data_IF_741109925825
#
_entry.id   IF_741109925825
#
_cell.length_a   1.000
_cell.length_b   1.000
_cell.length_c   1.000
_cell.angle_alpha   90.00
_cell.angle_beta   90.00
_cell.angle_gamma   90.00
#
_symmetry.space_group_name_H-M   'P 1'
#
loop_
_entity.id
_entity.type
_entity.pdbx_description
1 polymer ?
#
# COMPACT_ATOMS: atom_id res chain seq x y z
N UNK A 1 15.55 7.44 7.52
CA UNK A 1 14.84 7.56 6.83
C UNK A 1 13.57 9.27 6.76
N UNK A 2 13.67 9.99 6.56
CA UNK A 2 13.17 11.48 6.89
C UNK A 2 11.20 11.82 6.71
N UNK A 3 10.70 12.27 7.31
CA UNK A 3 8.94 12.05 6.84
C UNK A 3 9.17 13.14 5.86
N UNK A 4 8.17 12.92 5.03
CA UNK A 4 8.03 13.71 3.52
C UNK A 4 7.23 14.90 3.38
N UNK A 5 7.00 15.55 2.93
CA UNK A 5 6.04 17.00 2.87
C UNK A 5 4.59 16.29 2.51
N UNK A 6 3.39 16.73 3.30
CA UNK A 6 2.27 16.28 3.08
C UNK A 6 1.67 17.10 2.65
N UNK A 7 0.96 16.52 1.67
CA UNK A 7 -0.08 17.43 0.60
C UNK A 7 -1.40 18.10 1.72
N UNK A 8 -2.07 18.90 0.94
CA UNK A 8 -2.93 19.44 1.59
C UNK A 8 -4.38 18.63 1.36
N UNK A 9 -5.85 18.23 2.48
CA UNK A 9 -6.72 17.63 2.22
C UNK A 9 -7.55 18.22 1.00
N UNK A 10 -8.32 17.42 0.36
CA UNK A 10 -9.55 17.78 -0.02
C UNK A 10 -10.56 18.44 -0.09
N UNK A 11 -11.61 19.61 -0.53
CA UNK A 11 -12.65 19.70 -0.16
C UNK A 11 -13.37 19.62 -1.34
N UNK A 12 -14.99 19.57 -1.40
CA UNK A 12 -16.04 19.92 -2.65
C UNK A 12 -15.47 21.30 -3.31
N UNK A 13 -15.41 21.15 -4.49
CA UNK A 13 -15.23 22.10 -5.92
C UNK A 13 -13.53 21.86 -6.18
N UNK A 14 -13.14 20.97 -5.23
CA UNK A 14 -11.11 20.42 -5.85
C UNK A 14 -11.53 19.79 -6.96
N UNK A 15 -11.01 20.70 -7.60
CA UNK A 15 -10.17 19.30 -9.50
C UNK A 15 -9.43 18.38 -8.91
N UNK A 16 -9.61 17.30 -9.66
CA UNK A 16 -8.77 16.48 -9.84
C UNK A 16 -8.07 15.52 -11.02
N UNK A 17 -6.86 15.56 -11.31
CA UNK A 17 -6.74 15.15 -12.72
C UNK A 17 -6.47 13.24 -12.69
N UNK A 18 -7.65 12.73 -13.00
CA UNK A 18 -6.93 10.99 -13.91
C UNK A 18 -6.29 10.49 -14.90
N UNK A 19 -4.84 9.98 -14.37
CA UNK A 19 -4.12 10.24 -15.46
C UNK A 19 -3.54 8.32 -15.91
N UNK A 20 -3.74 7.83 -16.83
CA UNK A 20 -3.20 6.57 -17.38
C UNK A 20 -1.84 6.18 -17.50
N UNK A 21 -0.62 5.82 -16.63
CA UNK A 21 0.38 5.74 -16.08
C UNK A 21 0.71 4.44 -16.90
N UNK A 22 -0.18 3.37 -16.60
CA UNK A 22 0.03 1.59 -16.65
C UNK A 22 -0.58 1.36 -17.85
N UNK A 23 -1.27 0.34 -17.48
CA UNK A 23 -2.37 -0.10 -18.45
C UNK A 23 -3.53 0.57 -18.70
N UNK A 24 -4.07 -0.15 -20.08
CA UNK A 24 -5.63 0.19 -20.62
C UNK A 24 -6.98 0.19 -19.59
N UNK A 25 -8.02 0.41 -19.57
CA UNK A 25 -9.19 0.22 -19.23
C UNK A 25 -10.45 0.33 -19.97
N UNK A 26 -11.32 -0.21 -19.43
CA UNK A 26 -12.83 -0.22 -20.39
C UNK A 26 -12.94 1.55 -20.04
N UNK A 27 -13.61 2.19 -20.69
CA UNK A 27 -14.13 3.68 -20.50
C UNK A 27 -15.26 3.86 -20.04
N UNK A 28 -15.77 2.44 -19.73
CA UNK A 28 -17.54 2.70 -18.65
C UNK A 28 -17.08 2.90 -17.59
N UNK A 29 -15.43 2.28 -17.16
CA UNK A 29 -15.54 1.68 -15.93
C UNK A 29 -14.42 2.80 -15.56
N UNK A 30 -13.23 3.67 -16.13
CA UNK A 30 -13.54 5.33 -15.60
C UNK A 30 -14.81 6.25 -15.24
N UNK A 31 -15.76 6.00 -16.12
CA UNK A 31 -16.74 7.10 -16.01
C UNK A 31 -17.44 6.59 -14.32
N UNK A 32 -18.05 5.30 -14.26
CA UNK A 32 -17.92 4.98 -13.19
C UNK A 32 -17.38 5.32 -11.72
N UNK A 33 -16.42 5.15 -11.76
CA UNK A 33 -15.31 5.52 -11.07
C UNK A 33 -15.18 7.17 -10.88
N UNK A 34 -15.03 7.91 -11.86
CA UNK A 34 -15.19 9.59 -11.83
C UNK A 34 -16.79 10.10 -11.35
N UNK A 35 -17.66 8.93 -11.48
CA UNK A 35 -19.06 9.18 -10.88
C UNK A 35 -18.76 9.51 -9.31
N UNK A 36 -18.12 8.52 -9.20
CA UNK A 36 -17.80 8.18 -7.07
C UNK A 36 -17.53 9.17 -7.11
N UNK A 37 -16.31 9.49 -7.65
CA UNK A 37 -15.89 10.85 -6.89
C UNK A 37 -16.66 12.05 -6.76
N UNK A 38 -17.30 12.65 -8.14
CA UNK A 38 -18.46 13.40 -8.24
C UNK A 38 -19.26 13.92 -7.11
N UNK A 39 -19.69 12.24 -6.85
CA UNK A 39 -20.57 12.26 -5.89
C UNK A 39 -20.24 12.55 -4.28
N UNK A 40 -18.57 13.04 -4.25
CA UNK A 40 -18.41 13.33 -3.16
C UNK A 40 -17.84 14.58 -3.01
N UNK A 41 -18.40 15.33 -4.24
CA UNK A 41 -18.16 16.90 -4.65
C UNK A 41 -16.99 17.14 -5.52
N UNK A 42 -16.04 16.48 -5.97
CA UNK A 42 -15.17 16.45 -6.42
C UNK A 42 -15.05 16.81 -8.05
N UNK A 43 -13.99 17.83 -8.73
CA UNK A 43 -14.24 17.50 -9.91
C UNK A 43 -13.23 16.86 -11.28
N UNK A 44 -13.56 15.55 -10.92
CA UNK A 44 -12.68 14.83 -11.88
C UNK A 44 -12.46 15.06 -13.39
N UNK A 45 -11.48 14.59 -13.59
CA UNK A 45 -11.04 15.00 -15.18
C UNK A 45 -9.80 14.05 -15.66
N UNK A 46 -10.49 13.10 -16.82
CA UNK A 46 -9.24 12.37 -17.20
C UNK A 46 -8.34 13.13 -18.20
N UNK A 47 -7.03 13.41 -18.15
CA UNK A 47 -6.33 13.74 -18.96
C UNK A 47 -6.28 13.20 -20.64
N UNK A 48 -5.83 14.45 -21.22
CA UNK A 48 -6.10 14.10 -22.61
C UNK A 48 -5.69 12.77 -23.21
N UNK A 49 -5.02 11.95 -22.90
CA UNK A 49 -4.19 10.42 -23.32
C UNK A 49 -4.94 9.31 -22.23
N UNK A 50 -5.42 9.67 -21.42
CA UNK A 50 -5.95 8.66 -20.24
C UNK A 50 -6.51 7.43 -20.87
N UNK A 51 -8.17 7.98 -21.82
CA UNK A 51 -8.02 6.76 -23.14
C UNK A 51 -7.44 5.92 -24.10
N UNK A 52 -6.12 6.52 -24.14
CA UNK A 52 -5.59 5.95 -25.51
C UNK A 52 -5.38 4.22 -25.52
N UNK A 53 -4.87 4.05 -26.13
CA UNK A 53 -4.24 2.47 -26.68
C UNK A 53 -2.64 2.98 -27.28
N UNK A 54 -1.68 1.90 -26.73
CA UNK A 54 -0.60 2.09 -27.48
C UNK A 54 -0.78 1.02 -28.33
N UNK A 55 -0.28 1.50 -30.04
CA UNK A 55 -0.18 0.89 -31.29
C UNK A 55 0.01 -0.56 -31.87
N UNK A 56 0.79 -1.47 -30.97
CA UNK A 56 1.10 -2.35 -30.82
C UNK A 56 1.29 -3.07 -29.58
N UNK A 57 1.56 -2.54 -28.59
CA UNK A 57 1.57 -3.21 -27.33
C UNK A 57 0.12 -3.24 -26.48
N UNK A 58 -0.86 -4.47 -26.33
CA UNK A 58 -2.29 -4.28 -25.94
C UNK A 58 -2.11 -4.11 -24.10
N UNK A 59 -1.11 -3.90 -23.92
CA UNK A 59 -1.02 -3.87 -22.22
C UNK A 59 -0.87 -2.42 -21.77
N UNK A 60 -0.72 -1.68 -22.43
CA UNK A 60 -0.76 -0.13 -22.26
C UNK A 60 -1.69 0.44 -22.69
N UNK A 61 -1.77 2.02 -21.54
CA UNK A 61 -2.28 2.80 -22.21
C UNK A 61 -1.80 3.92 -22.99
N UNK A 62 -1.59 4.28 -24.42
CA UNK A 62 -1.20 5.18 -24.96
C UNK A 62 0.62 4.83 -24.91
N UNK A 63 1.08 6.15 -25.89
CA UNK A 63 2.95 5.80 -25.66
C UNK A 63 2.95 6.35 -24.03
N UNK A 64 4.87 5.75 -24.45
CA UNK A 64 5.17 6.24 -23.40
C UNK A 64 5.68 8.12 -22.80
N UNK A 65 5.41 8.28 -23.79
CA UNK A 65 5.95 9.98 -24.19
C UNK A 65 4.41 10.84 -23.61
N UNK A 66 3.63 10.08 -24.36
CA UNK A 66 1.73 10.82 -23.82
C UNK A 66 1.16 10.50 -22.40
N UNK A 67 2.07 9.40 -22.10
CA UNK A 67 1.64 9.25 -20.64
C UNK A 67 2.49 9.91 -19.44
N UNK A 68 3.58 10.16 -20.35
CA UNK A 68 4.50 11.15 -19.15
C UNK A 68 3.81 12.66 -19.65
N UNK A 69 3.56 13.29 -20.45
CA UNK A 69 3.29 14.43 -20.62
C UNK A 69 1.67 15.15 -19.74
N UNK A 70 1.06 13.76 -19.78
CA UNK A 70 -0.33 13.58 -19.03
C UNK A 70 0.20 13.68 -17.38
N UNK A 71 0.56 12.83 -17.26
CA UNK A 71 1.59 13.25 -15.49
C UNK A 71 2.02 14.21 -15.28
N UNK A 72 3.14 15.00 -16.04
CA UNK A 72 3.53 15.88 -15.93
C UNK A 72 2.69 17.32 -15.76
N UNK A 73 1.66 17.46 -16.73
CA UNK A 73 0.83 18.24 -16.66
C UNK A 73 -0.42 18.66 -15.94
N UNK A 74 -0.69 17.38 -15.34
CA UNK A 74 -1.01 16.95 -14.32
C UNK A 74 -0.83 17.19 -12.92
N UNK A 75 0.35 17.08 -12.43
CA UNK A 75 1.08 17.29 -11.51
C UNK A 75 1.86 19.13 -11.75
N UNK A 76 1.70 19.95 -13.01
CA UNK A 76 2.27 21.22 -12.70
C UNK A 76 1.10 21.60 -13.10
N UNK A 77 0.17 21.86 -12.82
CA UNK A 77 -1.21 22.54 -13.31
C UNK A 77 -1.52 22.90 -11.89
N UNK A 78 -1.89 23.98 -11.16
CA UNK A 78 -2.19 24.61 -9.95
C UNK A 78 -3.24 24.46 -9.78
N UNK A 79 -4.19 24.20 -10.80
CA UNK A 79 -5.74 23.77 -10.51
C UNK A 79 -6.06 22.74 -10.62
N UNK A 80 -5.18 21.42 -10.32
CA UNK A 80 -5.62 19.97 -9.65
C UNK A 80 -4.94 20.60 -8.61
N UNK A 81 -6.08 19.56 -7.49
CA UNK A 81 -6.04 19.60 -6.26
C UNK A 81 -5.11 18.22 -5.86
N UNK A 82 -5.07 17.27 -6.76
CA UNK A 82 -4.59 15.50 -6.74
C UNK A 82 -4.71 15.27 -7.76
N UNK A 83 -3.62 14.06 -8.22
CA UNK A 83 -3.54 13.02 -9.42
C UNK A 83 -3.73 11.73 -9.05
N UNK A 84 -4.46 11.21 -9.69
CA UNK A 84 -4.94 9.77 -9.52
C UNK A 84 -4.79 8.72 -10.37
N UNK A 85 -4.35 7.94 -10.63
CA UNK A 85 -4.03 6.77 -11.35
C UNK A 85 -5.08 6.07 -11.62
N UNK A 86 -5.62 6.57 -12.94
CA UNK A 86 -6.78 5.69 -13.72
C UNK A 86 -7.25 4.21 -12.96
N UNK A 87 -6.03 3.32 -13.25
CA UNK A 87 -5.65 1.70 -12.94
C UNK A 87 -4.31 1.55 -12.78
N UNK A 88 -3.60 0.41 -12.29
CA UNK A 88 -2.64 -0.15 -12.35
C UNK A 88 -2.15 -0.76 -13.74
N UNK A 89 -1.86 -1.56 -13.52
CA UNK A 89 -1.56 -2.95 -14.63
C UNK A 89 0.47 -3.10 -15.14
N UNK A 90 0.78 -2.21 -16.28
CA UNK A 90 2.00 -1.99 -16.50
C UNK A 90 2.40 -1.10 -17.29
N UNK A 91 3.66 -0.30 -17.08
CA UNK A 91 4.58 0.35 -18.11
C UNK A 91 4.79 1.56 -17.38
N UNK A 92 4.18 1.97 -15.75
CA UNK A 92 4.94 3.13 -15.28
C UNK A 92 6.41 3.77 -15.37
N UNK A 93 6.91 2.07 -14.65
CA UNK A 93 8.76 2.45 -15.12
C UNK A 93 9.16 3.02 -16.24
N UNK A 94 8.36 2.71 -17.53
CA UNK A 94 8.97 3.14 -19.08
C UNK A 94 9.08 4.77 -19.35
N UNK A 95 7.85 5.25 -18.42
CA UNK A 95 7.63 6.79 -18.72
C UNK A 95 9.02 7.42 -17.50
N UNK A 96 9.00 6.83 -16.49
CA UNK A 96 9.66 7.96 -15.68
C UNK A 96 10.80 8.61 -16.24
N UNK A 97 11.67 8.26 -16.94
CA UNK A 97 12.88 9.16 -17.71
C UNK A 97 12.78 9.53 -18.71
N UNK A 98 10.88 9.99 -18.69
CA UNK A 98 10.46 11.16 -19.83
C UNK A 98 9.94 12.17 -19.56
N UNK A 99 9.35 12.15 -17.97
CA UNK A 99 9.47 13.03 -16.62
C UNK A 99 9.74 14.07 -16.59
N UNK A 100 10.20 15.64 -16.74
CA UNK A 100 10.85 16.34 -15.93
C UNK A 100 10.65 16.72 -14.70
N UNK A 101 11.36 15.74 -13.99
CA UNK A 101 10.78 16.04 -12.42
C UNK A 101 11.42 17.06 -12.30
N UNK A 102 12.39 17.96 -12.75
CA UNK A 102 13.24 19.44 -12.08
C UNK A 102 12.23 20.31 -12.08
N UNK A 103 11.20 20.15 -13.53
CA UNK A 103 10.51 20.97 -13.89
C UNK A 103 9.13 21.05 -13.00
N UNK A 104 9.19 19.89 -12.26
CA UNK A 104 7.80 19.36 -11.27
C UNK A 104 8.19 19.96 -10.17
N UNK A 105 9.08 19.92 -9.16
CA UNK A 105 9.93 20.35 -8.39
C UNK A 105 8.97 21.36 -7.73
N UNK A 106 9.19 22.81 -8.30
CA UNK A 106 8.38 23.81 -7.77
C UNK A 106 7.10 23.65 -7.40
N UNK A 107 6.25 22.63 -7.77
CA UNK A 107 4.29 23.08 -7.81
C UNK A 107 4.53 22.74 -6.37
N UNK A 108 3.61 23.34 -6.12
CA UNK A 108 2.96 22.66 -4.71
C UNK A 108 2.55 20.94 -4.54
N UNK A 109 2.83 20.51 -3.30
CA UNK A 109 2.45 19.29 -2.91
C UNK A 109 1.11 18.89 -3.02
N UNK A 110 1.11 17.50 -4.01
CA UNK A 110 -0.51 17.23 -4.03
C UNK A 110 -0.98 16.22 -3.97
N UNK A 111 -2.27 15.41 -3.22
CA UNK A 111 -1.89 13.96 -3.44
C UNK A 111 -1.54 13.10 -4.60
N UNK A 112 -1.06 12.25 -4.70
CA UNK A 112 -1.05 11.30 -5.83
C UNK A 112 -1.83 9.83 -5.04
N UNK A 113 -2.26 8.92 -5.56
CA UNK A 113 -3.64 7.84 -5.92
C UNK A 113 -3.07 6.77 -6.43
N UNK A 114 -3.10 5.74 -6.37
CA UNK A 114 -2.51 4.47 -6.83
C UNK A 114 -2.43 3.58 -6.18
N UNK A 115 -2.01 1.97 -6.73
CA UNK A 115 -1.65 0.26 -6.30
C UNK A 115 -1.22 -0.09 -7.78
N UNK A 116 -0.39 -0.80 -6.77
CA UNK A 116 0.12 -1.97 -8.12
C UNK A 116 1.30 -1.30 -8.99
N UNK A 117 1.29 -1.21 -9.82
CA UNK A 117 2.45 -0.09 -11.30
C UNK A 117 2.75 1.04 -10.66
N UNK A 118 1.25 2.00 -10.07
CA UNK A 118 1.68 2.79 -9.85
C UNK A 118 3.12 3.03 -8.81
N UNK A 119 3.72 1.82 -8.20
CA UNK A 119 4.43 1.92 -7.06
C UNK A 119 5.57 2.97 -7.39
N UNK A 120 5.78 2.42 -9.02
CA UNK A 120 7.31 3.28 -9.65
C UNK A 120 6.96 5.03 -9.53
N UNK A 121 5.96 5.13 -9.38
CA UNK A 121 5.48 6.58 -9.37
C UNK A 121 5.32 7.09 -7.54
N UNK A 122 4.96 6.07 -6.84
CA UNK A 122 4.99 6.54 -5.42
C UNK A 122 6.56 6.86 -5.06
N UNK A 123 7.37 5.81 -5.56
CA UNK A 123 8.88 5.77 -5.21
C UNK A 123 9.75 7.19 -5.59
N UNK A 124 9.47 7.40 -7.11
CA UNK A 124 9.37 8.70 -8.08
C UNK A 124 8.89 9.89 -7.61
N UNK A 125 8.01 10.11 -7.29
CA UNK A 125 7.52 11.28 -6.49
C UNK A 125 8.42 11.35 -4.73
N UNK A 126 8.39 10.37 -4.05
CA UNK A 126 9.16 10.61 -3.03
C UNK A 126 10.65 11.22 -3.48
N UNK A 127 11.28 10.34 -4.16
CA UNK A 127 12.92 10.60 -4.36
C UNK A 127 12.96 11.90 -5.05
N UNK A 128 12.24 12.37 -6.19
CA UNK A 128 12.37 13.22 -7.11
C UNK A 128 11.72 14.83 -6.24
N UNK A 129 10.40 15.05 -5.80
CA UNK A 129 9.59 15.53 -5.26
C UNK A 129 9.68 15.22 -3.37
N UNK A 130 10.22 14.84 -2.88
CA UNK A 130 10.20 14.30 -1.54
C UNK A 130 8.60 15.05 -1.06
N UNK A 131 7.54 14.74 -1.42
CA UNK A 131 6.04 14.73 -1.41
C UNK A 131 5.72 12.92 -0.39
N UNK A 132 4.74 12.86 0.31
CA UNK A 132 4.35 11.71 0.77
C UNK A 132 2.99 11.48 -0.50
N UNK A 133 2.49 10.38 -0.99
CA UNK A 133 2.04 9.81 -1.70
C UNK A 133 0.51 8.92 -0.78
N UNK A 134 -0.52 8.49 -1.74
CA UNK A 134 -1.64 7.75 -1.09
C UNK A 134 -1.45 6.40 -1.50
N UNK A 135 -0.84 4.92 -1.19
CA UNK A 135 -1.22 3.64 -2.07
C UNK A 135 -3.00 3.95 -1.64
N UNK A 136 -3.64 3.36 -2.63
CA UNK A 136 -4.88 2.89 -2.58
C UNK A 136 -6.16 3.24 -3.51
N UNK A 137 -6.97 2.64 -3.74
CA UNK A 137 -7.81 2.27 -5.03
C UNK A 137 -8.24 3.31 -5.98
N UNK A 138 -8.24 3.06 -6.72
CA UNK A 138 -8.36 3.73 -8.61
C UNK A 138 -9.69 3.89 -9.10
N UNK A 139 -10.19 4.75 -9.69
CA UNK A 139 -10.96 4.86 -10.58
C UNK A 139 -11.97 3.88 -11.01
N UNK A 140 -10.51 3.87 -12.13
CA UNK A 140 -11.44 2.29 -13.34
C UNK A 140 -10.94 0.95 -12.49
N UNK A 141 -10.86 0.53 -11.32
CA UNK A 141 -10.64 -0.35 -10.71
C UNK A 141 -12.03 -1.12 -9.85
N UNK A 142 -12.37 -2.28 -11.14
CA UNK A 142 -13.96 -2.49 -10.87
C UNK A 142 -14.14 -2.94 -9.79
N UNK A 143 -13.26 -3.33 -8.46
CA UNK A 143 -13.47 -3.61 -6.95
C UNK A 143 -13.94 -2.61 -6.22
N UNK A 144 -13.01 -1.65 -6.64
CA UNK A 144 -13.43 0.31 -5.95
C UNK A 144 -14.46 0.90 -6.44
N UNK A 145 -14.99 0.33 -7.39
CA UNK A 145 -16.14 0.83 -8.13
C UNK A 145 -17.61 0.20 -7.29
N UNK A 146 -17.34 -0.99 -7.15
CA UNK A 146 -18.28 -2.28 -6.34
C UNK A 146 -17.86 -2.44 -4.89
N UNK A 147 -17.68 -1.54 -3.90
CA UNK A 147 -17.32 -1.48 -3.12
C UNK A 147 -17.18 -0.03 -2.16
N UNK A 148 -18.40 -0.30 -1.01
CA UNK A 148 -18.56 0.97 -0.92
C UNK A 148 -17.31 1.31 0.67
N UNK A 149 -16.87 0.06 1.22
CA UNK A 149 -16.46 0.50 2.19
C UNK A 149 -14.54 1.14 1.93
N UNK A 150 -14.13 0.67 0.68
CA UNK A 150 -12.98 1.02 -0.25
C UNK A 150 -13.34 2.43 -0.05
N UNK A 151 -14.59 2.58 -1.16
CA UNK A 151 -15.01 4.04 -1.33
C UNK A 151 -15.12 5.04 0.15
N UNK A 152 -15.17 4.88 0.75
CA UNK A 152 -15.42 5.45 2.37
C UNK A 152 -13.93 5.69 2.72
N UNK A 153 -13.19 4.44 2.47
CA UNK A 153 -11.36 4.99 3.61
C UNK A 153 -11.07 5.84 2.56
N UNK A 154 -11.10 5.56 1.47
CA UNK A 154 -10.61 6.70 0.85
C UNK A 154 -11.06 8.07 0.91
N UNK A 155 -12.63 8.14 0.35
CA UNK A 155 -12.86 9.83 1.11
C UNK A 155 -12.60 9.90 2.79
N UNK A 156 -12.95 9.39 3.36
CA UNK A 156 -12.04 9.65 4.63
C UNK A 156 -10.61 10.17 4.56
N UNK A 157 -10.16 9.36 3.63
CA UNK A 157 -8.40 9.56 3.74
C UNK A 157 -8.04 11.21 3.09
N UNK A 158 -8.91 11.08 1.89
CA UNK A 158 -8.86 12.43 1.25
C UNK A 158 -9.59 13.48 1.80
N UNK A 159 -10.13 13.25 2.86
CA UNK A 159 -11.57 14.79 2.96
C UNK A 159 -11.13 14.70 4.56
N UNK A 160 -11.10 13.82 5.60
CA UNK A 160 -10.93 13.84 6.97
C UNK A 160 -9.70 12.94 7.69
N UNK A 161 -8.55 12.99 7.06
CA UNK A 161 -7.58 12.22 7.24
C UNK A 161 -7.03 11.84 8.55
N UNK A 162 -7.96 12.86 10.22
CA UNK A 162 -7.58 12.06 11.40
C UNK A 162 -8.28 11.06 11.63
N UNK A 163 -9.55 10.52 10.43
CA UNK A 163 -10.26 9.22 10.99
C UNK A 163 -9.71 8.56 10.52
N UNK A 164 -8.24 8.61 9.83
CA UNK A 164 -7.40 7.57 8.95
C UNK A 164 -6.33 6.91 9.44
N UNK A 165 -6.08 8.11 10.84
CA UNK A 165 -4.41 8.31 11.41
C UNK A 165 -3.78 7.02 11.72
N UNK A 166 -5.19 6.07 12.54
CA UNK A 166 -4.93 4.85 13.14
C UNK A 166 -5.55 3.66 11.89
N UNK A 167 -5.11 2.82 11.71
CA UNK A 167 -5.36 1.62 11.17
C UNK A 167 -5.10 0.34 11.60
N UNK A 168 -6.35 -0.60 12.17
CA UNK A 168 -6.63 -1.71 12.68
C UNK A 168 -7.14 -2.40 11.89
N UNK A 169 -7.04 -3.01 10.54
CA UNK A 169 -7.48 -3.99 9.75
C UNK A 169 -7.96 -5.58 10.81
N UNK A 170 -9.31 -5.29 10.73
CA UNK A 170 -9.38 -7.02 11.41
C UNK A 170 -8.53 -8.30 11.01
N UNK A 171 -8.74 -8.18 9.59
CA UNK A 171 -7.45 -9.32 8.87
C UNK A 171 -6.19 -9.57 9.31
N UNK A 172 -5.73 -8.28 10.15
CA UNK A 172 -4.57 -8.08 10.69
C UNK A 172 -4.04 -9.24 11.44
N UNK A 173 -2.27 -10.01 11.14
CA UNK A 173 -2.47 -11.10 12.18
C UNK A 173 -1.05 -10.96 12.73
N UNK A 174 0.37 -11.36 13.56
CA UNK A 174 1.33 -11.30 14.06
C UNK A 174 1.99 -12.52 12.79
N UNK A 175 3.02 -11.99 12.32
CA UNK A 175 3.63 -12.59 11.53
C UNK A 175 4.96 -13.03 12.42
N UNK A 176 5.65 -11.70 12.68
CA UNK A 176 7.03 -11.77 13.84
C UNK A 176 6.95 -11.21 14.77
N UNK A 177 6.17 -11.13 16.31
CA UNK A 177 5.98 -10.38 17.26
C UNK A 177 6.87 -9.15 17.79
N UNK A 178 6.28 -7.62 18.20
CA UNK A 178 6.93 -6.82 18.60
C UNK A 178 6.35 -5.49 17.85
N UNK A 179 7.11 -4.30 17.86
CA UNK A 179 6.92 -2.76 17.70
C UNK A 179 8.14 -1.87 16.90
N UNK A 180 7.63 -1.36 16.11
CA UNK A 180 8.70 -0.48 15.46
C UNK A 180 7.97 0.85 15.16
N UNK A 181 8.91 1.83 15.47
CA UNK A 181 8.46 3.19 14.40
C UNK A 181 9.55 3.54 13.17
N UNK A 182 9.09 4.00 12.34
CA UNK A 182 9.82 4.55 11.30
C UNK A 182 9.39 5.39 9.83
N UNK A 183 9.07 5.60 9.16
CA UNK A 183 8.35 5.99 7.80
C UNK A 183 8.03 5.04 6.98
N UNK A 184 6.98 5.20 6.83
CA UNK A 184 6.28 4.32 5.73
C UNK A 184 6.97 4.56 4.40
N UNK A 185 7.28 3.43 3.70
CA UNK A 185 7.03 3.25 1.89
C UNK A 185 6.80 1.95 1.31
N UNK A 186 7.34 1.57 0.46
CA UNK A 186 6.37 0.38 -0.14
C UNK A 186 5.15 0.28 -1.36
N UNK A 187 4.60 -0.46 -1.55
CA UNK A 187 3.50 -1.22 -2.74
C UNK A 187 4.11 -2.79 -2.81
N UNK A 188 3.92 -2.73 -4.51
CA UNK A 188 3.92 -3.55 -5.13
C UNK A 188 5.44 -4.18 -5.66
N UNK A 189 5.66 -5.38 -4.93
CA UNK A 189 6.69 -6.07 -4.32
C UNK A 189 7.55 -6.09 -5.72
N UNK A 190 7.16 -6.82 -6.77
CA UNK A 190 7.85 -7.16 -8.39
C UNK A 190 8.37 -5.75 -8.57
N UNK A 191 7.73 -4.70 -8.49
CA UNK A 191 8.25 -3.47 -9.35
C UNK A 191 9.40 -2.85 -8.44
N UNK A 192 9.29 -2.83 -6.69
CA UNK A 192 10.24 -2.77 -6.26
C UNK A 192 11.63 -3.61 -6.47
N UNK A 193 11.21 -4.62 -6.35
CA UNK A 193 12.52 -5.36 -7.09
C UNK A 193 13.12 -5.33 -8.48
N UNK A 194 12.21 -4.88 -9.31
CA UNK A 194 12.56 -4.74 -10.57
C UNK A 194 12.97 -3.10 -10.51
N UNK A 195 12.53 -2.25 -9.58
CA UNK A 195 13.22 -1.23 -9.90
C UNK A 195 14.90 -0.86 -8.81
N UNK A 196 15.47 -2.22 -8.70
CA UNK A 196 16.66 -2.19 -7.67
C UNK A 196 17.73 -1.79 -8.98
N UNK A 197 18.42 -0.92 -8.40
CA UNK A 197 19.48 -0.37 -9.49
C UNK A 197 19.00 0.62 -10.34
N UNK A 198 17.85 1.02 -10.34
CA UNK A 198 17.74 2.31 -10.81
C UNK A 198 17.78 3.34 -10.65
N UNK A 199 17.14 4.95 -11.03
CA UNK A 199 17.09 5.81 -9.93
C UNK A 199 16.52 6.17 -9.27
N UNK A 200 14.88 5.32 -9.37
CA UNK A 200 14.03 5.45 -8.30
C UNK A 200 14.25 4.69 -7.78
N UNK A 201 15.48 3.66 -7.68
CA UNK A 201 14.97 2.38 -6.23
C UNK A 201 16.03 3.58 -4.96
N UNK A 202 14.93 3.49 -3.47
CA UNK A 202 15.56 3.58 -2.37
C UNK A 202 17.31 3.13 -2.45
N UNK A 203 18.66 3.93 -1.91
CA UNK A 203 19.97 3.40 -1.68
C UNK A 203 20.13 3.21 -0.39
N UNK A 204 18.73 4.00 0.12
CA UNK A 204 18.92 3.96 2.14
C UNK A 204 17.60 3.85 2.53
N UNK A 205 16.91 2.89 3.05
CA UNK A 205 15.50 2.70 3.67
C UNK A 205 15.67 2.45 5.49
N UNK A 206 16.96 3.18 6.15
CA UNK A 206 17.34 3.45 7.42
C UNK A 206 16.13 3.60 8.43
N UNK A 207 15.22 3.11 8.82
CA UNK A 207 14.58 3.79 9.94
C UNK A 207 12.98 3.63 8.95
N UNK A 208 13.03 2.98 7.82
CA UNK A 208 11.75 2.24 7.14
C UNK A 208 10.99 1.74 7.91
N UNK A 209 9.60 1.68 7.70
CA UNK A 209 8.55 0.49 7.98
C UNK A 209 7.68 0.37 6.35
N UNK A 210 8.68 -0.74 5.95
CA UNK A 210 7.90 -1.65 4.56
C UNK A 210 6.82 -2.21 4.58
N UNK A 211 5.94 -1.51 3.79
CA UNK A 211 4.53 -2.34 3.53
C UNK A 211 4.79 -2.59 2.14
N UNK A 212 4.25 -3.92 2.04
CA UNK A 212 4.54 -4.91 0.88
C UNK A 212 3.38 -5.70 0.22
N UNK A 213 2.59 -5.48 -0.83
CA UNK A 213 1.45 -6.35 -1.48
C UNK A 213 1.73 -6.98 -3.13
N UNK A 214 1.39 -7.77 -3.75
CA UNK A 214 1.32 -8.27 -4.71
C UNK A 214 -0.28 -9.42 -5.10
N UNK A 215 0.27 -9.23 -6.52
CA UNK A 215 -1.28 -10.03 -7.09
C UNK A 215 -0.72 -10.85 -8.34
N UNK A 216 -1.74 -12.23 -8.41
CA UNK A 216 -1.36 -13.05 -9.68
C UNK A 216 0.05 -13.70 -9.80
N UNK A 217 0.98 -13.42 -8.74
CA UNK A 217 2.57 -13.92 -8.75
C UNK A 217 2.59 -15.39 -8.04
N UNK A 218 2.70 -16.24 -8.37
CA UNK A 218 3.20 -17.45 -8.07
C UNK A 218 4.50 -17.48 -6.53
N UNK A 219 4.19 -18.08 -5.58
CA UNK A 219 5.08 -18.16 -4.26
C UNK A 219 6.68 -18.63 -4.94
N UNK A 220 7.45 -19.11 -5.90
CA UNK A 220 8.43 -19.24 -6.24
C UNK A 220 9.09 -17.77 -7.26
N UNK A 221 8.24 -16.53 -7.43
CA UNK A 221 8.31 -15.84 -7.96
C UNK A 221 7.95 -14.40 -6.53
N UNK A 222 7.52 -14.74 -6.01
CA UNK A 222 7.96 -14.18 -4.56
C UNK A 222 9.35 -14.23 -4.13
N UNK A 223 9.52 -15.66 -4.09
CA UNK A 223 10.90 -15.77 -3.16
C UNK A 223 12.09 -15.97 -4.38
N UNK A 224 12.00 -15.11 -5.54
CA UNK A 224 13.03 -14.78 -6.38
C UNK A 224 12.85 -12.79 -6.22
N UNK A 225 11.92 -12.53 -6.11
CA UNK A 225 12.61 -11.14 -5.53
C UNK A 225 12.37 -10.90 -4.01
N UNK A 226 11.98 -11.56 -3.27
CA UNK A 226 12.68 -11.17 -1.77
C UNK A 226 14.30 -11.96 -2.01
N UNK A 227 14.21 -12.70 -2.47
CA UNK A 227 16.06 -13.54 -2.57
C UNK A 227 16.65 -12.24 -3.44
N UNK A 228 16.32 -11.58 -4.22
CA UNK A 228 16.94 -10.03 -5.02
C UNK A 228 17.24 -9.28 -3.92
N UNK A 229 16.05 -8.71 -3.77
CA UNK A 229 15.99 -7.79 -2.68
C UNK A 229 16.70 -7.62 -1.44
N UNK A 230 17.09 -9.38 -0.77
CA UNK A 230 17.64 -9.66 0.27
C UNK A 230 19.38 -9.15 -0.15
N UNK A 231 19.94 -10.38 -1.45
CA UNK A 231 20.93 -10.02 -1.57
C UNK A 231 21.66 -8.69 -2.36
N UNK A 232 20.68 -7.63 -3.06
CA UNK A 232 20.85 -6.50 -3.26
C UNK A 232 21.35 -5.52 -1.19
N UNK A 233 21.27 -6.01 -0.61
CA UNK A 233 20.97 -5.51 0.78
C UNK A 233 19.92 -4.72 1.13
N UNK A 234 18.88 -4.78 0.34
CA UNK A 234 17.87 -3.44 0.28
C UNK A 234 16.98 -3.33 1.28
N UNK A 235 16.78 -4.50 2.32
CA UNK A 235 16.51 -4.38 3.67
C UNK A 235 17.15 -3.80 4.74
N UNK A 236 18.31 -3.48 4.53
CA UNK A 236 18.94 -2.59 5.48
C UNK A 236 18.19 -1.55 6.02
N UNK A 237 18.22 -1.87 7.23
CA UNK A 237 17.68 -0.68 8.43
C UNK A 237 16.07 -0.43 8.16
N UNK A 238 15.62 -1.58 7.60
CA UNK A 238 14.49 -1.44 7.82
C UNK A 238 14.03 -1.82 9.26
N UNK A 239 12.76 -1.04 10.01
CA UNK A 239 12.55 -1.29 11.40
C UNK A 239 11.37 -2.09 11.66
N UNK A 240 10.31 -2.06 10.58
CA UNK A 240 8.85 -3.24 10.63
C UNK A 240 8.57 -3.53 9.41
N UNK A 241 7.88 -4.27 8.66
CA UNK A 241 6.92 -4.37 7.77
C UNK A 241 5.55 -5.06 7.73
N UNK A 242 4.58 -4.39 6.91
CA UNK A 242 3.51 -4.79 6.92
C UNK A 242 3.51 -5.25 5.72
N UNK A 243 2.55 -6.48 6.08
CA UNK A 243 2.20 -7.42 4.58
C UNK A 243 1.09 -6.54 4.28
N UNK A 244 0.45 -6.28 3.26
CA UNK A 244 -0.73 -6.49 2.36
C UNK A 244 -1.33 -7.75 1.89
N UNK A 245 -1.93 -7.49 1.05
CA UNK A 245 -2.96 -8.50 -0.21
C UNK A 245 -1.89 -9.31 -0.99
N UNK A 246 -2.58 -10.71 -1.27
CA UNK A 246 -1.75 -11.55 -2.36
C UNK A 246 -2.51 -12.29 -2.72
N UNK A 247 -2.99 -11.69 -3.46
CA UNK A 247 -4.52 -11.77 -4.16
C UNK A 247 -4.10 -12.82 -5.37
N UNK A 248 -4.74 -14.09 -5.59
CA UNK A 248 -4.09 -14.68 -7.19
C UNK A 248 -2.83 -15.69 -7.20
N UNK A 249 -2.23 -15.27 -6.13
CA UNK A 249 -0.90 -15.85 -5.53
C UNK A 249 -0.67 -17.38 -5.78
N UNK A 250 -2.08 -18.07 -5.10
CA UNK A 250 -2.17 -19.02 -4.90
C UNK A 250 -2.41 -19.34 -3.59
N UNK A 251 -2.26 -20.58 -2.76
CA UNK A 251 -2.92 -21.03 -1.80
C UNK A 251 -2.40 -20.02 -0.37
N UNK A 252 -2.59 -19.46 0.58
CA UNK A 252 -2.15 -18.16 1.42
C UNK A 252 -1.11 -18.85 2.05
N UNK A 253 -0.91 -20.40 2.75
CA UNK A 253 -0.53 -20.59 3.92
C UNK A 253 1.55 -21.08 3.06
N UNK A 254 1.37 -21.46 1.68
CA UNK A 254 2.23 -21.61 0.49
C UNK A 254 3.03 -20.24 0.91
N UNK A 255 2.20 -19.17 0.15
CA UNK A 255 2.61 -17.80 -0.17
C UNK A 255 3.42 -17.43 1.90
N UNK A 256 2.81 -17.34 2.73
CA UNK A 256 3.21 -16.97 4.17
C UNK A 256 4.47 -18.27 4.39
N UNK A 257 4.64 -18.93 4.25
CA UNK A 257 5.61 -20.34 4.23
C UNK A 257 6.89 -19.25 3.88
N UNK A 258 6.52 -18.48 2.36
CA UNK A 258 7.56 -17.86 1.57
C UNK A 258 8.27 -17.02 2.66
N UNK A 259 6.82 -16.09 2.66
CA UNK A 259 7.26 -14.61 3.05
C UNK A 259 7.77 -14.54 4.67
N UNK A 260 7.85 -16.01 5.55
CA UNK A 260 8.15 -16.08 6.79
C UNK A 260 9.46 -16.71 6.34
N UNK A 261 9.68 -17.39 5.38
CA UNK A 261 11.07 -17.99 5.78
C UNK A 261 12.53 -16.93 4.96
N UNK A 262 11.66 -15.76 4.18
CA UNK A 262 12.41 -14.88 3.71
C UNK A 262 12.27 -13.42 4.38
N UNK A 263 11.39 -13.05 5.25
CA UNK A 263 11.57 -11.88 6.13
C UNK A 263 11.38 -12.64 7.79
N UNK A 264 11.29 -13.49 7.97
CA UNK A 264 11.05 -13.71 9.45
C UNK A 264 12.55 -13.48 10.47
N UNK A 265 13.65 -14.24 10.06
CA UNK A 265 15.12 -13.74 10.38
C UNK A 265 15.59 -11.96 9.85
N UNK A 266 14.62 -11.21 9.73
CA UNK A 266 15.52 -9.86 9.59
C UNK A 266 15.02 -9.49 10.96
N UNK A 267 14.69 -9.64 12.33
CA UNK A 267 14.56 -9.29 13.49
C UNK A 267 14.09 -8.21 14.05
N UNK A 268 13.10 -7.87 13.22
CA UNK A 268 11.98 -6.73 12.88
C UNK A 268 10.50 -7.07 13.11
N UNK A 269 9.70 -6.67 13.63
CA UNK A 269 8.21 -7.26 13.90
C UNK A 269 7.81 -6.81 12.69
N UNK A 270 7.24 -7.88 11.99
CA UNK A 270 6.30 -8.34 10.95
C UNK A 270 4.88 -8.57 10.98
N UNK A 271 3.65 -7.70 10.44
CA UNK A 271 2.14 -7.83 10.08
C UNK A 271 1.47 -8.29 8.99
N UNK A 272 1.19 -9.25 9.24
CA UNK A 272 0.26 -9.96 7.71
C UNK A 272 -1.31 -9.54 7.72
N UNK A 273 -1.56 -10.03 6.50
CA UNK A 273 -3.03 -9.55 6.18
C UNK A 273 -3.56 -8.25 6.86
N UNK A 274 -2.84 -7.33 6.41
CA UNK A 274 -3.07 -6.10 6.57
C UNK A 274 -4.27 -4.86 6.00
N UNK A 275 -4.85 -5.95 5.11
CA UNK A 275 -5.82 -5.06 4.29
C UNK A 275 -5.78 -3.85 3.39
N UNK A 276 -4.46 -3.68 2.45
CA UNK A 276 -4.18 -3.28 1.37
C UNK A 276 -3.62 -4.10 0.61
N UNK A 277 -3.81 -3.38 -0.82
CA UNK A 277 -3.09 -3.65 -2.04
C UNK A 277 -4.43 -4.16 -2.90
N UNK A 278 -4.28 -5.89 -3.63
CA UNK A 278 -5.86 -6.01 -4.22
C UNK A 278 -6.97 -6.49 -3.78
N UNK A 279 -6.51 -6.54 -2.45
CA UNK A 279 -7.96 -7.17 -1.42
C UNK A 279 -9.44 -6.53 -1.60
N UNK A 280 -10.50 -6.86 -1.34
CA UNK A 280 -11.32 -5.42 -0.76
C UNK A 280 -11.84 -6.31 0.64
N UNK A 281 -12.32 -5.43 0.99
CA UNK A 281 -12.15 -3.55 0.97
C UNK A 281 -10.41 -3.76 1.18
N UNK A 282 -9.83 -2.18 0.42
CA UNK A 282 -8.62 -2.00 0.07
C UNK A 282 -8.37 -0.62 0.73
N UNK A 283 -7.55 -0.73 1.76
CA UNK A 283 -7.42 0.38 2.85
C UNK A 283 -6.38 1.36 2.27
N UNK A 284 -6.18 2.39 1.94
CA UNK A 284 -6.08 3.62 1.80
C UNK A 284 -4.03 4.02 2.82
N UNK A 285 -3.27 3.43 2.44
CA UNK A 285 -2.07 3.64 2.99
C UNK A 285 -1.34 5.28 2.57
N UNK A 286 -0.83 5.97 3.99
CA UNK A 286 0.28 6.85 3.45
C UNK A 286 1.60 6.08 3.32
N UNK A 287 2.20 6.41 2.29
CA UNK A 287 3.31 6.13 2.18
C UNK A 287 4.63 7.85 2.59
N UNK A 288 5.62 7.57 3.18
CA UNK A 288 6.41 8.87 3.53
C UNK A 288 6.28 9.40 4.48
N UNK A 289 5.27 9.18 5.49
CA UNK A 289 4.77 9.44 6.66
C UNK A 289 5.37 8.92 7.69
N UNK A 290 5.44 9.36 9.11
CA UNK A 290 6.24 8.44 10.25
C UNK A 290 5.38 8.03 11.11
N UNK A 291 5.14 6.57 11.43
CA UNK A 291 4.16 5.77 12.36
C UNK A 291 4.60 5.02 12.52
N UNK A 292 3.89 4.05 13.89
CA UNK A 292 4.36 2.85 14.74
C UNK A 292 3.68 2.16 14.48
N UNK A 293 4.29 0.66 13.74
CA UNK A 293 4.20 -0.18 13.65
C UNK A 293 3.91 -1.17 14.96
N UNK A 294 2.36 -2.07 15.15
CA UNK A 294 2.17 -2.79 16.83
C UNK A 294 2.11 -4.24 15.57
N UNK A 295 2.71 -5.19 15.30
CA UNK A 295 2.55 -6.41 15.03
C UNK A 295 1.82 -7.21 16.16
N UNK A 296 2.04 -7.61 17.30
CA UNK A 296 0.96 -7.73 18.38
C UNK A 296 -0.29 -7.56 18.31
N UNK A 297 -0.70 -6.37 18.18
CA UNK A 297 -1.88 -5.51 18.28
C UNK A 297 -2.44 -5.64 16.74
N UNK A 298 -1.66 -5.58 15.58
CA UNK A 298 -2.06 -5.36 14.12
C UNK A 298 -2.52 -3.76 14.03
N UNK A 299 -1.60 -3.19 14.27
CA UNK A 299 -2.18 -1.62 13.94
C UNK A 299 -0.79 -0.81 13.58
N UNK A 300 -1.28 -0.04 12.63
CA UNK A 300 -0.61 1.00 12.04
C UNK A 300 -1.21 2.45 12.61
N UNK A 301 -0.13 3.18 13.14
CA UNK A 301 -0.55 4.38 13.60
C UNK A 301 0.48 5.61 13.08
N UNK A 302 -0.19 6.64 12.78
CA UNK A 302 0.84 7.90 11.78
C UNK A 302 0.95 8.97 13.04
N UNK A 303 1.70 9.31 13.19
CA UNK A 303 2.52 10.16 13.99
C UNK A 303 1.57 11.82 13.64
N UNK A 304 0.65 11.92 12.64
CA UNK A 304 0.07 13.15 11.89
C UNK A 304 -0.81 12.67 10.97
N UNK A 305 -1.81 13.15 11.01
CA UNK A 305 -2.99 12.98 9.46
C UNK A 305 -1.96 13.03 8.14
N UNK A 306 -2.61 11.75 7.04
CA UNK A 306 -1.85 11.73 5.75
C UNK A 306 -2.36 12.84 4.85
N UNK A 307 -3.08 14.25 5.01
CA UNK A 307 -3.23 15.14 4.57
C UNK A 307 -3.69 16.34 5.87
N UNK A 308 -2.48 17.41 5.58
CA UNK A 308 -3.36 18.59 5.98
C UNK A 308 -4.39 19.12 6.12
N UNK A 309 -4.86 20.28 7.14
CA UNK A 309 -5.70 21.07 6.56
C UNK A 309 -5.09 22.71 6.83
N UNK A 310 -5.20 23.19 5.25
CA UNK A 310 -4.86 24.51 5.60
C UNK A 310 -5.39 25.52 6.16
N UNK A 311 -4.61 26.46 6.87
CA UNK A 311 -5.08 27.30 7.57
C UNK A 311 -6.04 28.53 6.44
N UNK A 312 -5.83 28.71 5.84
CA UNK A 312 -6.76 29.29 4.63
C UNK A 312 -8.32 28.93 4.60
N UNK A 313 -8.42 27.88 4.87
CA UNK A 313 -9.77 26.88 4.83
C UNK A 313 -10.07 27.05 6.13
N UNK A 314 -9.46 27.39 7.17
CA UNK A 314 -10.26 27.59 8.68
C UNK A 314 -11.05 29.05 8.21
N UNK A 315 -11.10 29.80 7.45
CA UNK A 315 -11.68 30.99 7.64
C UNK A 315 -12.35 31.04 6.55
N UNK A 316 -13.64 30.27 5.95
CA UNK A 316 -14.47 30.13 5.05
C UNK A 316 -15.42 29.42 5.68
N UNK A 317 -15.32 29.29 6.81
CA UNK A 317 -16.52 28.22 7.92
C UNK A 317 -16.91 28.45 9.03
N UNK A 318 -17.08 29.79 9.31
CA UNK A 318 -17.67 29.78 10.86
C UNK A 318 -18.74 29.24 11.88
N UNK A 319 -19.28 28.38 10.56
CA UNK A 319 -20.32 27.69 11.52
C UNK A 319 -20.65 26.66 11.82
N UNK A 320 -19.50 25.96 12.38
CA UNK A 320 -19.50 24.58 13.47
C UNK A 320 -18.88 24.30 14.07
N UNK A 321 -18.19 25.69 14.92
CA UNK A 321 -17.52 25.01 16.20
C UNK A 321 -17.66 25.90 17.25
N UNK A 322 -19.22 25.48 17.11
CA UNK A 322 -20.12 26.67 18.38
C UNK A 322 -21.33 25.23 18.53
N UNK A 323 -21.18 24.05 18.83
CA UNK A 323 -22.19 22.92 19.40
C UNK A 323 -21.34 21.90 19.86
N UNK A 324 -20.69 21.40 21.08
CA UNK A 324 -20.89 20.91 21.79
C UNK A 324 -21.34 20.68 23.55
N UNK A 325 -22.37 19.81 23.65
CA UNK A 325 -22.79 20.26 24.87
C UNK A 325 -21.69 19.14 25.85
N UNK A 326 -21.34 19.96 26.78
CA UNK A 326 -21.01 19.35 27.73
C UNK A 326 -21.67 18.84 28.92
N UNK A 327 -21.88 17.70 28.77
CA UNK A 327 -23.50 17.56 30.09
C UNK A 327 -22.35 15.76 30.40
N UNK A 328 -21.75 16.22 31.79
CA UNK A 328 -21.91 15.07 32.61
C UNK A 328 -22.27 14.94 33.82
N UNK A 329 -23.19 13.85 33.48
CA UNK A 329 -23.99 13.31 34.87
C UNK A 329 -23.04 12.39 36.61
N UNK A 330 -23.07 12.89 37.07
CA UNK A 330 -22.71 12.22 38.19
C UNK A 330 -23.72 11.12 38.86
N UNK A 331 -22.57 10.16 39.47
CA UNK A 331 -23.14 8.70 40.22
C UNK A 331 -24.65 9.11 41.00
N UNK A 332 -25.65 8.26 40.55
CA UNK A 332 -26.51 7.43 41.88
C UNK A 332 -26.25 5.68 42.23
N UNK A 333 -25.80 5.49 43.35
CA UNK A 333 -25.63 4.37 43.65
C UNK A 333 -27.11 3.87 44.27
N UNK A 334 -27.74 2.81 43.51
CA UNK A 334 -28.62 2.07 44.49
C UNK A 334 -28.08 0.49 44.16
N UNK A 335 -28.12 -0.55 45.38
CA UNK A 335 -27.83 -1.77 45.65
C UNK A 335 -29.45 -2.25 45.42
N UNK A 336 -29.27 -3.50 44.92
CA UNK A 336 -30.55 -4.40 44.77
C UNK A 336 -29.90 -6.05 44.61
N UNK A 337 -30.01 -6.64 45.86
CA UNK A 337 -29.67 -8.26 45.68
C UNK A 337 -30.81 -9.05 44.80
N UNK A 338 -30.17 -9.96 43.94
CA UNK A 338 -30.36 -11.71 43.77
C UNK A 338 -29.87 -12.55 42.83
N UNK A 339 -29.32 -13.09 43.46
CA UNK A 339 -28.82 -14.89 42.82
C UNK A 339 -29.69 -15.82 43.83
N UNK A 340 -30.10 -17.30 43.24
CA UNK A 340 -28.97 -17.52 41.87
C UNK A 340 -30.58 -18.73 41.14
N UNK A 341 -30.23 -19.29 40.14
CA UNK A 341 -30.68 -20.59 39.08
C UNK A 341 -29.86 -21.17 38.92
N UNK A 342 -29.86 -22.06 39.59
CA UNK A 342 -28.46 -22.95 38.50
C UNK A 342 -29.28 -23.92 37.24
N UNK A 343 -28.28 -23.39 36.27
CA UNK A 343 -28.70 -24.78 35.02
C UNK A 343 -27.15 -25.38 34.83
N UNK A 344 -26.74 -26.61 35.47
CA UNK A 344 -25.53 -27.40 34.87
C UNK A 344 -26.12 -27.53 33.43
N UNK A 345 -25.42 -27.61 32.77
CA UNK A 345 -25.26 -28.51 31.16
C UNK A 345 -23.80 -28.98 30.58
N UNK A 346 -24.05 -30.18 30.79
CA UNK A 346 -22.37 -31.20 30.61
C UNK A 346 -22.05 -30.57 29.67
N UNK A 347 -20.49 -30.75 29.68
CA UNK A 347 -19.25 -30.89 28.57
C UNK A 347 -19.78 -32.54 28.04
N UNK A 348 -19.42 -32.93 26.64
CA UNK A 348 -18.58 -33.92 26.32
C UNK A 348 -17.67 -34.14 26.43
N UNK A 349 -16.98 -35.00 26.61
CA UNK A 349 -15.29 -35.28 26.84
C UNK A 349 -14.84 -35.26 25.50
N UNK A 350 -13.01 -35.56 25.20
CA UNK A 350 -12.85 -35.50 23.55
C UNK A 350 -12.83 -36.45 23.25
N UNK A 351 -12.61 -36.68 21.49
CA UNK A 351 -12.16 -37.81 20.90
C UNK A 351 -10.36 -38.04 21.18
N UNK A 352 -10.41 -39.05 21.70
CA UNK A 352 -9.08 -39.92 21.23
C UNK A 352 -8.56 -40.41 19.96
N UNK A 353 -7.31 -40.13 19.66
CA UNK A 353 -6.81 -40.16 18.56
C UNK A 353 -5.65 -40.94 19.07
N UNK A 354 -5.63 -42.09 18.18
CA UNK A 354 -4.43 -43.48 18.38
C UNK A 354 -2.93 -42.27 17.41
N UNK A 355 -1.95 -42.71 18.04
CA UNK A 355 -0.73 -42.44 16.96
C UNK A 355 -0.54 -43.29 16.05
N UNK A 356 -0.90 -42.89 14.71
CA UNK A 356 -0.18 -44.03 13.44
C UNK A 356 1.18 -43.71 13.58
N UNK A 357 2.05 -45.00 13.57
CA UNK A 357 3.36 -45.40 13.36
C UNK A 357 4.19 -44.41 12.29
N UNK A 358 5.56 -44.18 13.00
CA UNK A 358 6.37 -43.70 11.82
C UNK A 358 6.75 -44.77 11.11
N UNK A 359 6.52 -44.56 9.78
CA UNK A 359 7.52 -45.22 8.41
C UNK A 359 8.54 -44.69 8.24
N UNK A 360 9.87 -45.59 8.96
CA UNK A 360 11.24 -45.24 8.83
C UNK A 360 10.99 -45.07 6.82
N UNK A 361 11.72 -44.23 6.10
CA UNK A 361 12.33 -44.56 4.62
C UNK A 361 14.06 -44.09 4.67
N UNK A 362 14.48 -45.10 4.74
CA UNK A 362 15.86 -45.41 4.67
C UNK A 362 16.09 -44.79 3.40
N UNK A 363 16.68 -44.53 2.29
CA UNK A 363 16.99 -43.76 1.42
C UNK A 363 18.40 -43.38 1.05
N UNK A 364 19.23 -43.82 -0.04
CA UNK A 364 20.58 -43.66 0.28
C UNK A 364 20.99 -42.22 -0.43
N UNK A 365 21.90 -42.04 0.13
CA UNK A 365 23.15 -41.14 0.20
C UNK A 365 23.75 -41.46 -1.88
N UNK A 366 23.27 -40.40 -2.68
CA UNK A 366 24.56 -41.01 -4.10
C UNK A 366 25.56 -39.67 -3.59
N UNK A 367 26.45 -39.90 -3.43
CA UNK A 367 27.43 -39.61 -3.95
C UNK A 367 28.15 -39.00 -4.98
N UNK A 368 28.03 -37.86 -5.41
CA UNK A 368 28.05 -36.84 -7.27
C UNK A 368 29.87 -36.66 -6.82
N UNK A 369 30.82 -37.53 -7.80
CA UNK A 369 31.89 -36.55 -7.88
C UNK A 369 32.28 -35.50 -8.38
N UNK A 370 33.01 -34.36 -7.34
CA UNK A 370 33.01 -33.14 -8.45
C UNK A 370 34.47 -33.07 -8.88
N UNK A 371 34.17 -32.75 -10.36
CA UNK A 371 35.01 -32.31 -11.64
C UNK A 371 36.05 -31.48 -10.98
N UNK A 372 37.38 -31.23 -11.57
CA UNK A 372 37.98 -30.35 -11.51
C UNK A 372 37.94 -29.12 -12.12
N UNK A 373 38.02 -27.46 -11.31
CA UNK A 373 38.16 -26.68 -12.52
C UNK A 373 39.03 -25.80 -12.83
N UNK A 374 38.84 -25.83 -13.92
CA UNK A 374 40.45 -25.19 -15.41
C UNK A 374 40.52 -24.08 -14.34
N UNK A 375 42.15 -23.99 -14.28
CA UNK A 375 42.83 -22.68 -14.03
C UNK A 375 43.17 -21.65 -15.09
N UNK A 376 42.65 -20.35 -14.66
CA UNK A 376 43.04 -19.39 -15.75
C UNK A 376 44.14 -18.59 -15.37
N UNK A 377 44.74 -18.35 -16.72
CA UNK A 377 45.81 -18.15 -16.75
C UNK A 377 45.64 -16.28 -16.47
N UNK A 378 46.29 -15.25 -15.96
CA UNK A 378 46.68 -13.83 -16.12
C UNK A 378 47.18 -13.52 -17.09
N UNK A 379 47.33 -12.40 -17.36
CA UNK A 379 47.49 -11.32 -18.45
C UNK A 379 48.71 -11.03 -18.67
N UNK A 380 49.92 -11.51 -19.26
CA UNK A 380 50.62 -9.93 -19.39
C UNK A 380 50.72 -9.29 -20.56
#
# INVERSE_FOLDING_TARGET
MEPLRRPRRLVAGDRVAVVAPSGPFPPEDLEAGMAVLRSWGLEPEAMPHALERHAALSYLAGGDRERAEDFQAAWSDPAYAAVISARGGYGTQRMLDLVDWSAMAPAEPKPYIGFSDATALHEAIALRLGVSTLHGPMPAWRKFIANAESQEHLRRTLFEPELTQKLTPASARTLVPGQASGVTFGGCISLLAAGIGTAESRLNVEGGILLLEEIEEAGYRLDRYLTQMRRAGWFDGVRGIALGSWVDCGPYEEIRATLLDRLGDLGVPVVEDFGFGHCIPSLTIPLGLKATLDADAGTLQFDTPALYLPLSILHLNPCRASCLPLAIPARMVRRGHNRPGDVTHRLPTPYRLEPRRRRRVTGNLLEVPLLPLPRRKGPG
#
